data_IF_188006837733
#
_entry.id   IF_188006837733
#
_cell.length_a   1.000
_cell.length_b   1.000
_cell.length_c   1.000
_cell.angle_alpha   90.00
_cell.angle_beta   90.00
_cell.angle_gamma   90.00
#
_symmetry.space_group_name_H-M   'P 1'
#
loop_
_entity.id
_entity.type
_entity.pdbx_description
1 polymer ?
#
# COMPACT_ATOMS: atom_id res chain seq x y z
N UNK A 1 9.02 -20.59 -14.06
CA UNK A 1 7.36 -20.73 -14.19
C UNK A 1 6.84 -19.60 -14.73
N UNK A 2 5.80 -19.72 -15.03
CA UNK A 2 4.99 -19.26 -16.16
C UNK A 2 4.13 -18.21 -15.09
N UNK A 3 5.20 -16.78 -15.80
CA UNK A 3 4.69 -15.56 -15.63
C UNK A 3 3.14 -15.13 -15.70
N UNK A 4 2.23 -14.85 -14.90
CA UNK A 4 0.75 -14.43 -14.62
C UNK A 4 0.68 -13.54 -13.64
N UNK A 5 0.08 -12.71 -15.05
CA UNK A 5 -0.46 -10.74 -14.92
C UNK A 5 -1.78 -11.24 -13.97
N UNK A 6 -1.42 -10.74 -12.69
CA UNK A 6 -2.60 -10.83 -11.56
C UNK A 6 -2.96 -9.55 -12.19
N UNK A 7 -5.11 -9.45 -11.44
CA UNK A 7 -5.69 -8.10 -11.45
C UNK A 7 -4.57 -7.33 -10.08
N UNK A 8 -3.97 -7.51 -8.99
CA UNK A 8 -2.87 -6.78 -8.13
C UNK A 8 -1.93 -5.96 -9.40
N UNK A 9 -1.41 -6.98 -9.83
CA UNK A 9 -0.68 -6.30 -10.92
C UNK A 9 -1.04 -5.28 -11.63
N UNK A 10 -1.85 -5.91 -12.37
CA UNK A 10 -2.20 -4.36 -12.96
C UNK A 10 -2.28 -3.36 -12.57
N UNK A 11 -3.33 -3.84 -11.14
CA UNK A 11 -3.59 -2.24 -10.17
C UNK A 11 -2.07 -1.65 -10.25
N UNK A 12 -1.15 -2.07 -9.49
CA UNK A 12 -0.07 -1.84 -9.42
C UNK A 12 0.93 -0.51 -10.52
N UNK A 13 0.40 -1.00 -11.69
CA UNK A 13 1.05 -0.38 -12.70
C UNK A 13 0.66 0.95 -12.96
N UNK A 14 -0.70 1.54 -12.17
CA UNK A 14 -1.04 2.35 -11.81
C UNK A 14 -0.10 3.50 -11.00
N UNK A 15 0.62 2.71 -10.55
CA UNK A 15 2.24 3.69 -9.17
C UNK A 15 3.15 3.73 -9.85
N UNK A 16 3.00 4.82 -10.83
CA UNK A 16 4.68 4.59 -11.33
C UNK A 16 5.92 4.67 -10.23
N UNK A 17 6.60 3.66 -10.24
CA UNK A 17 7.97 3.09 -9.29
C UNK A 17 8.84 4.29 -9.40
N UNK A 18 9.49 4.65 -10.13
CA UNK A 18 10.32 5.42 -10.02
C UNK A 18 9.68 7.10 -9.33
N UNK A 19 8.36 7.50 -9.46
CA UNK A 19 7.98 8.37 -8.90
C UNK A 19 8.36 8.21 -7.20
N UNK A 20 7.44 7.02 -7.10
CA UNK A 20 7.44 6.48 -5.64
C UNK A 20 9.02 6.82 -5.26
N UNK A 21 9.88 6.06 -5.90
CA UNK A 21 10.83 6.40 -5.01
C UNK A 21 12.13 7.38 -5.05
N UNK A 22 11.54 8.69 -5.79
CA UNK A 22 11.91 10.08 -5.45
C UNK A 22 10.84 10.66 -3.89
N UNK A 23 9.54 10.07 -4.00
CA UNK A 23 8.82 10.58 -2.82
C UNK A 23 10.01 10.16 -1.24
N UNK A 24 9.96 8.83 -1.74
CA UNK A 24 11.08 7.48 -0.58
C UNK A 24 12.22 8.95 -0.43
N UNK A 25 12.77 8.92 -1.61
CA UNK A 25 14.17 9.21 -1.29
C UNK A 25 14.28 10.82 -0.96
N UNK A 26 13.29 11.71 -1.11
CA UNK A 26 13.20 12.92 -0.11
C UNK A 26 12.72 13.06 1.48
N UNK A 27 12.07 11.86 1.83
CA UNK A 27 11.69 11.44 2.56
C UNK A 27 12.72 10.33 3.61
N UNK A 28 13.93 10.40 3.32
CA UNK A 28 14.74 9.38 3.76
C UNK A 28 14.12 8.28 4.15
N UNK A 29 13.22 7.41 3.46
CA UNK A 29 11.81 6.51 3.86
C UNK A 29 12.75 5.22 4.24
N UNK A 30 14.13 4.81 3.08
CA UNK A 30 15.02 3.60 3.15
C UNK A 30 15.81 3.87 4.01
N UNK A 31 16.15 5.23 4.82
CA UNK A 31 17.44 5.19 5.44
C UNK A 31 17.93 3.75 6.52
N UNK A 32 18.60 3.46 6.54
CA UNK A 32 19.42 2.35 7.48
C UNK A 32 18.26 1.22 7.09
N UNK A 33 17.27 1.19 5.86
CA UNK A 33 16.43 -0.10 5.51
C UNK A 33 17.00 -1.30 4.79
N UNK A 34 17.58 -2.83 5.61
CA UNK A 34 18.16 -3.23 4.44
C UNK A 34 17.37 -4.37 3.79
N UNK A 35 16.10 -5.06 4.23
CA UNK A 35 16.00 -6.11 3.29
C UNK A 35 14.27 -5.28 3.00
N UNK A 36 13.70 -4.67 3.78
CA UNK A 36 12.51 -4.32 3.29
C UNK A 36 11.98 -2.79 3.52
N UNK A 37 12.70 -2.46 2.08
CA UNK A 37 12.26 -0.62 1.52
C UNK A 37 10.69 -1.01 1.37
N UNK A 38 10.78 0.69 0.95
CA UNK A 38 9.41 1.30 1.61
C UNK A 38 8.91 0.37 0.13
N UNK A 39 9.20 0.26 -0.69
CA UNK A 39 8.05 -0.59 -1.87
C UNK A 39 7.34 -1.42 -1.17
N UNK A 40 8.34 -1.96 -0.34
CA UNK A 40 7.54 -3.52 -0.06
C UNK A 40 6.02 -3.25 1.26
N UNK A 41 6.15 -2.49 2.18
CA UNK A 41 5.47 -2.38 3.08
C UNK A 41 4.01 -1.25 2.07
N UNK A 42 4.09 -0.78 1.07
CA UNK A 42 3.22 -0.40 0.26
C UNK A 42 2.57 -1.32 -0.35
N UNK A 43 3.28 -2.43 -1.18
CA UNK A 43 2.29 -3.33 -1.40
C UNK A 43 1.79 -4.13 -0.86
N UNK A 44 2.43 -4.19 0.36
CA UNK A 44 1.67 -5.59 1.14
C UNK A 44 0.22 -4.49 1.78
N UNK A 45 0.26 -3.01 2.23
CA UNK A 45 -0.69 -2.34 2.49
C UNK A 45 -1.62 -2.42 1.27
N UNK A 46 -1.56 -2.17 0.54
CA UNK A 46 -2.39 -2.33 -0.72
C UNK A 46 -3.30 -3.37 -0.83
N UNK A 47 -2.56 -4.77 -0.51
CA UNK A 47 -3.08 -5.49 -0.79
C UNK A 47 -3.73 -6.30 0.25
N UNK A 48 -3.30 -6.06 1.87
CA UNK A 48 -4.39 -5.89 3.12
C UNK A 48 -5.58 -4.93 2.07
N UNK A 49 -6.01 -4.16 1.89
CA UNK A 49 -7.19 -3.54 1.90
C UNK A 49 -7.84 -4.26 1.12
N UNK A 50 -7.21 -4.44 -0.75
CA UNK A 50 -8.18 -5.14 -1.59
C UNK A 50 -8.69 -6.46 -1.17
N UNK A 51 -7.80 -7.47 -0.09
CA UNK A 51 -8.24 -8.25 0.22
C UNK A 51 -8.52 -8.62 1.31
N UNK A 52 -9.58 -7.07 2.01
CA UNK A 52 -9.92 -7.21 3.43
C UNK A 52 -9.34 -7.50 4.48
N UNK A 53 -8.30 -7.91 4.70
CA UNK A 53 -6.99 -8.23 5.94
C UNK A 53 -7.07 -7.54 7.38
N UNK A 54 -7.90 -8.04 8.24
CA UNK A 54 -7.96 -7.19 9.13
C UNK A 54 -6.67 -7.13 10.64
N UNK A 55 -5.80 -8.04 10.82
CA UNK A 55 -4.61 -8.49 11.15
C UNK A 55 -3.34 -8.32 10.65
N UNK A 56 -2.56 -7.70 11.28
CA UNK A 56 -1.19 -8.47 10.62
C UNK A 56 -0.92 -9.90 10.72
N UNK A 57 -1.27 -10.55 11.14
CA UNK A 57 -0.83 -11.93 11.00
C UNK A 57 -1.11 -12.31 9.76
N UNK A 58 -2.55 -12.37 9.81
CA UNK A 58 -3.61 -12.52 8.47
C UNK A 58 -3.01 -12.14 7.42
N UNK A 59 -2.19 -11.22 7.36
CA UNK A 59 -2.08 -10.39 6.17
C UNK A 59 -0.42 -11.00 5.75
N UNK A 60 0.15 -11.23 6.95
CA UNK A 60 1.93 -11.67 6.63
C UNK A 60 1.33 -13.51 6.15
N UNK A 61 0.84 -13.90 6.77
CA UNK A 61 0.63 -15.56 6.10
C UNK A 61 -0.32 -15.59 5.10
N UNK A 62 -1.04 -14.89 4.19
CA UNK A 62 -1.82 -14.82 3.73
C UNK A 62 -0.90 -14.31 2.37
N UNK A 63 -0.35 -13.04 2.35
CA UNK A 63 1.04 -12.46 1.21
C UNK A 63 2.13 -13.43 1.07
N UNK A 64 2.42 -14.35 2.11
CA UNK A 64 3.74 -15.18 2.00
C UNK A 64 3.31 -16.19 1.39
N UNK A 65 2.05 -16.83 1.53
CA UNK A 65 1.71 -18.27 0.78
C UNK A 65 1.59 -17.74 -0.47
N UNK A 66 1.47 -16.89 -0.96
CA UNK A 66 1.67 -16.14 -2.23
C UNK A 66 2.67 -15.65 -3.40
N UNK A 67 3.69 -16.14 -2.44
CA UNK A 67 5.19 -15.40 -2.53
C UNK A 67 5.34 -15.52 -3.93
N UNK A 68 5.22 -16.69 -4.80
CA UNK A 68 5.63 -17.18 -5.84
C UNK A 68 4.92 -16.59 -7.04
N UNK A 69 3.76 -15.76 -6.75
CA UNK A 69 3.08 -14.41 -7.48
C UNK A 69 3.68 -13.39 -7.27
N UNK A 70 3.88 -12.94 -6.36
CA UNK A 70 4.17 -11.83 -5.84
C UNK A 70 5.89 -11.65 -6.02
N UNK A 71 6.68 -12.42 -6.34
CA UNK A 71 8.30 -11.96 -6.62
C UNK A 71 8.13 -10.83 -7.76
N UNK A 72 7.45 -11.50 -9.09
CA UNK A 72 7.26 -10.11 -10.15
C UNK A 72 6.86 -8.87 -9.47
N UNK A 73 6.21 -8.59 -8.34
CA UNK A 73 5.87 -7.50 -7.62
C UNK A 73 7.18 -5.97 -7.24
N UNK A 74 8.51 -6.66 -7.31
CA UNK A 74 9.39 -6.08 -6.99
C UNK A 74 9.32 -6.33 -5.02
N UNK A 75 8.51 -7.18 -4.14
CA UNK A 75 8.44 -7.55 -3.29
C UNK A 75 9.05 -8.93 -2.83
N UNK A 76 9.49 -8.82 -1.33
CA UNK A 76 9.70 -9.98 -0.49
C UNK A 76 9.04 -10.40 0.34
N UNK A 77 9.19 -11.79 0.83
CA UNK A 77 7.96 -12.51 2.03
C UNK A 77 8.69 -11.14 3.28
N UNK A 78 7.81 -11.12 3.90
CA UNK A 78 7.50 -10.10 5.06
C UNK A 78 7.49 -11.02 6.58
N UNK A 79 8.06 -10.74 7.40
CA UNK A 79 7.76 -10.79 8.97
C UNK A 79 6.79 -10.39 9.66
N UNK A 80 5.85 -10.55 10.58
CA UNK A 80 5.06 -9.95 11.07
C UNK A 80 5.45 -9.16 11.48
N UNK A 81 6.54 -8.64 12.58
CA UNK A 81 6.93 -7.73 13.40
C UNK A 81 8.09 -6.80 12.46
N UNK A 82 9.00 -7.28 11.77
CA UNK A 82 8.84 -6.07 10.60
C UNK A 82 8.27 -5.05 9.92
N UNK A 83 7.13 -6.05 9.71
CA UNK A 83 5.71 -4.65 8.94
C UNK A 83 5.44 -4.23 10.00
N UNK A 84 5.42 -4.49 11.14
CA UNK A 84 4.66 -3.53 12.19
C UNK A 84 5.92 -2.48 12.59
N UNK A 85 7.34 -2.79 12.66
CA UNK A 85 8.41 -1.62 12.58
C UNK A 85 8.27 -0.97 11.48
N UNK A 86 7.90 -1.34 10.46
CA UNK A 86 7.92 -0.44 9.11
C UNK A 86 6.86 0.51 9.37
N UNK A 87 5.56 -0.35 9.69
CA UNK A 87 4.53 0.88 9.85
C UNK A 87 4.83 1.76 10.83
N UNK A 88 5.10 1.94 11.96
CA UNK A 88 5.66 2.65 12.97
C UNK A 88 6.37 3.85 12.38
N UNK A 89 7.77 3.29 11.89
CA UNK A 89 8.93 4.28 11.89
C UNK A 89 8.60 4.73 10.09
N UNK A 90 7.99 4.36 9.35
CA UNK A 90 8.13 5.23 8.15
C UNK A 90 7.18 6.43 8.43
N UNK A 91 7.65 7.24 7.74
CA UNK A 91 7.17 8.67 7.37
C UNK A 91 5.54 8.68 6.99
N UNK A 92 4.05 8.80 7.19
CA UNK A 92 3.32 8.42 6.60
C UNK A 92 3.30 9.87 5.22
N UNK A 93 3.80 10.84 5.61
CA UNK A 93 4.12 11.90 4.25
C UNK A 93 4.40 11.26 3.33
N UNK A 94 5.41 9.93 2.90
CA UNK A 94 5.55 9.42 1.75
C UNK A 94 4.46 9.17 1.07
N UNK A 95 3.53 8.44 1.86
CA UNK A 95 2.17 7.89 1.18
C UNK A 95 1.23 8.69 0.79
N UNK A 96 0.65 10.58 1.89
CA UNK A 96 0.08 11.44 1.30
C UNK A 96 1.07 12.20 0.19
N UNK A 97 2.07 12.08 0.20
CA UNK A 97 2.77 12.84 -1.18
C UNK A 97 2.54 12.08 -2.30
N UNK A 98 2.28 10.67 -2.50
CA UNK A 98 2.20 9.39 -3.26
C UNK A 98 0.64 9.83 -3.78
N UNK A 99 0.10 9.81 -2.74
CA UNK A 99 -1.74 10.17 -2.80
C UNK A 99 -1.69 11.04 -3.69
N UNK A 100 -1.43 12.41 -3.33
CA UNK A 100 -1.66 13.95 -3.79
C UNK A 100 -0.74 13.89 -5.69
N UNK A 101 0.11 13.07 -5.74
CA UNK A 101 0.96 13.16 -6.70
C UNK A 101 -0.07 12.15 -7.85
N UNK A 102 -1.06 10.74 -7.63
CA UNK A 102 -1.78 10.55 -7.77
C UNK A 102 -3.43 11.35 -8.29
N UNK A 103 -3.27 11.95 -7.49
CA UNK A 103 -4.58 12.75 -7.30
C UNK A 103 -4.51 13.89 -8.47
N UNK A 104 -3.36 14.69 -8.27
CA UNK A 104 -2.95 15.65 -9.47
C UNK A 104 -2.90 15.04 -10.76
N UNK A 105 -2.58 14.13 -11.15
CA UNK A 105 -2.70 13.13 -12.34
C UNK A 105 -3.92 12.72 -13.14
N UNK A 106 -4.97 12.46 -12.31
CA UNK A 106 -6.26 12.44 -12.69
C UNK A 106 -7.47 13.47 -12.55
N UNK A 107 -7.01 14.75 -11.74
CA UNK A 107 -7.30 15.96 -11.25
C UNK A 107 -8.32 16.80 -12.45
N UNK A 108 -7.28 16.66 -13.88
CA UNK A 108 -8.06 17.11 -14.79
C UNK A 108 -8.91 16.15 -15.62
N UNK A 109 -9.13 15.25 -15.08
CA UNK A 109 -9.98 14.17 -15.63
C UNK A 109 -11.58 14.01 -15.41
N UNK A 110 -11.57 14.34 -13.64
CA UNK A 110 -12.19 14.40 -12.51
C UNK A 110 -13.14 15.28 -13.03
N UNK A 111 -14.69 15.42 -12.41
CA UNK A 111 -15.62 16.61 -12.71
C UNK A 111 -14.71 17.21 -11.77
N UNK A 112 -14.61 18.25 -11.51
CA UNK A 112 -14.37 19.07 -10.60
C UNK A 112 -15.13 18.78 -8.57
N UNK A 113 -16.31 18.83 -9.01
CA UNK A 113 -17.17 18.82 -7.75
C UNK A 113 -17.56 17.44 -7.29
N UNK A 114 -16.99 16.19 -7.80
CA UNK A 114 -16.49 15.10 -7.23
C UNK A 114 -15.04 14.42 -6.60
N UNK A 115 -14.45 15.23 -7.17
CA UNK A 115 -12.92 15.38 -6.03
C UNK A 115 -13.50 14.89 -4.66
N UNK A 116 -13.49 16.00 -4.16
CA UNK A 116 -14.14 16.39 -2.51
C UNK A 116 -14.66 15.45 -2.02
N UNK A 117 -15.72 14.90 -2.90
CA UNK A 117 -16.61 14.13 -2.23
C UNK A 117 -16.32 12.80 -2.72
N UNK A 118 -15.37 12.43 -3.19
CA UNK A 118 -14.54 11.01 -3.72
C UNK A 118 -13.51 10.92 -2.43
N UNK A 119 -12.74 12.04 -2.14
CA UNK A 119 -11.79 12.05 -1.12
C UNK A 119 -13.04 12.24 0.67
N UNK A 120 -13.82 12.44 0.47
CA UNK A 120 -14.79 12.33 1.83
C UNK A 120 -15.55 10.46 1.54
N UNK A 121 -15.78 10.06 0.68
CA UNK A 121 -15.75 8.52 0.12
C UNK A 121 -15.20 7.40 0.96
N UNK A 122 -13.82 7.74 0.30
CA UNK A 122 -12.53 7.00 0.90
C UNK A 122 -12.72 6.89 2.78
N UNK A 123 -12.76 8.01 3.31
CA UNK A 123 -12.48 8.20 4.79
C UNK A 123 -14.01 7.75 5.39
N UNK A 124 -14.67 7.08 4.88
CA UNK A 124 -16.07 6.74 5.37
C UNK A 124 -15.81 5.50 6.04
N UNK A 125 -14.38 5.02 6.96
CA UNK A 125 -14.37 3.85 7.76
C UNK A 125 -15.58 4.28 8.51
N UNK A 126 -16.28 3.30 8.75
CA UNK A 126 -17.35 3.50 9.76
C UNK A 126 -16.41 2.49 11.33
N UNK A 127 -16.23 3.35 12.21
CA UNK A 127 -15.50 2.36 13.31
C UNK A 127 -16.79 2.18 14.08
N UNK A 128 -17.19 0.63 13.90
CA UNK A 128 -18.06 0.04 14.73
C UNK A 128 -17.58 0.13 16.72
N UNK A 129 -18.56 1.09 17.23
CA UNK A 129 -18.44 1.34 18.56
C UNK A 129 -19.25 0.48 19.15
N UNK A 130 -19.51 -0.51 18.44
CA UNK A 130 -19.70 -2.05 19.42
C UNK A 130 -18.48 -3.21 20.52
N UNK A 131 -18.84 -2.45 21.43
CA UNK A 131 -17.34 -3.44 21.94
C UNK A 131 -18.36 -4.87 21.97
N UNK A 132 -19.21 -5.27 22.28
CA UNK A 132 -20.13 -6.54 22.62
C UNK A 132 -20.22 -7.92 21.90
N UNK A 133 -18.96 -7.65 20.40
CA UNK A 133 -18.54 -8.80 20.13
C UNK A 133 -18.04 -9.75 20.20
N UNK A 134 -18.11 -10.48 21.23
CA UNK A 134 -16.91 -11.35 22.05
C UNK A 134 -18.07 -12.01 23.11
#
# INVERSE_FOLDING_TARGET
MKYRNTIFHQLLNFLPRNQFQKIVDQHQGDYRTRKLNTWNPLVIMLFSQLSKRQSLRDLTDSFNRQKEQHYHLGVNSVCRSSLSDANKKRSVKIFQDTFFFLLNKIQDQLPKKDVSQMVRLIDSSTIDLNFNQF
#
